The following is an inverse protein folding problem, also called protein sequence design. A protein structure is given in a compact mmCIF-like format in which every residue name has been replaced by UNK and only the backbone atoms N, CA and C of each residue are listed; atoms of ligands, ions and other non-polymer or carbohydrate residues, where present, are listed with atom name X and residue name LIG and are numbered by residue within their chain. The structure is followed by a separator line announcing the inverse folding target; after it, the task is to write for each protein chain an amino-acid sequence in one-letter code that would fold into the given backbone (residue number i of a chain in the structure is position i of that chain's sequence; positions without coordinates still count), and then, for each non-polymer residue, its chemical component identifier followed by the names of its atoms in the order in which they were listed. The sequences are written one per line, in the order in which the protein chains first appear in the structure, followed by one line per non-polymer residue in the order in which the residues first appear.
data_IF_255871673738
#
_entry.id   IF_255871673738
#
_cell.length_a   1.000
_cell.length_b   1.000
_cell.length_c   1.000
_cell.angle_alpha   90.00
_cell.angle_beta   90.00
_cell.angle_gamma   90.00
#
_symmetry.space_group_name_H-M   'P 1'
#
loop_
_entity.id
_entity.type
_entity.pdbx_description
1 polymer ?
#
# COMPACT_ATOMS: atom_id res chain seq x y z
N UNK A 1 -92.41 -1.93 -30.03
CA UNK A 1 -90.49 -1.28 -30.37
C UNK A 1 -90.08 -2.89 -29.71
N UNK A 2 -89.70 -3.89 -30.04
CA UNK A 2 -89.60 -5.59 -29.72
C UNK A 2 -87.96 -5.42 -29.36
N UNK A 3 -87.57 -5.22 -28.33
CA UNK A 3 -86.23 -5.54 -27.68
C UNK A 3 -85.53 -6.58 -27.36
N UNK A 4 -85.17 -7.42 -28.80
CA UNK A 4 -84.45 -8.39 -28.73
C UNK A 4 -83.72 -9.05 -27.34
N UNK A 5 -84.40 -9.68 -26.77
CA UNK A 5 -83.22 -10.03 -25.45
C UNK A 5 -81.88 -10.98 -26.12
N UNK A 6 -81.04 -10.58 -25.98
CA UNK A 6 -80.27 -11.45 -26.81
C UNK A 6 -79.72 -13.23 -25.42
N UNK A 7 -79.82 -13.76 -26.45
CA UNK A 7 -79.36 -14.84 -25.35
C UNK A 7 -78.44 -15.32 -25.18
N UNK A 8 -77.76 -15.07 -23.89
CA UNK A 8 -76.34 -15.20 -23.13
C UNK A 8 -76.32 -16.25 -23.63
N UNK A 9 -75.24 -16.91 -24.00
CA UNK A 9 -74.62 -18.33 -24.28
C UNK A 9 -73.80 -18.98 -22.43
N UNK A 10 -73.79 -19.54 -22.08
CA UNK A 10 -73.38 -19.79 -21.21
C UNK A 10 -71.77 -21.01 -21.83
N UNK A 11 -71.16 -20.83 -21.34
CA UNK A 11 -69.88 -21.81 -21.48
C UNK A 11 -70.35 -23.33 -21.19
N UNK A 12 -69.49 -23.73 -21.79
CA UNK A 12 -69.35 -25.54 -22.00
C UNK A 12 -68.40 -25.55 -21.00
N UNK A 13 -68.67 -27.19 -20.15
CA UNK A 13 -67.98 -28.19 -19.60
C UNK A 13 -66.28 -28.33 -20.38
N UNK A 14 -66.34 -28.28 -21.48
CA UNK A 14 -65.36 -28.84 -22.40
C UNK A 14 -64.37 -27.56 -22.63
N UNK A 15 -65.06 -26.38 -22.84
CA UNK A 15 -64.43 -25.00 -22.65
C UNK A 15 -63.89 -24.53 -21.38
N UNK A 16 -64.22 -24.84 -20.39
CA UNK A 16 -64.09 -24.01 -19.04
C UNK A 16 -63.00 -25.54 -18.96
N UNK A 17 -62.77 -26.77 -19.09
CA UNK A 17 -61.51 -27.68 -18.94
C UNK A 17 -60.38 -26.78 -19.97
N UNK A 18 -60.70 -26.80 -21.07
CA UNK A 18 -59.69 -26.17 -21.83
C UNK A 18 -58.94 -25.40 -21.61
N UNK A 19 -59.69 -24.74 -20.90
CA UNK A 19 -59.43 -23.32 -20.37
C UNK A 19 -58.50 -23.44 -19.02
N UNK A 20 -58.93 -23.86 -18.22
CA UNK A 20 -57.72 -24.54 -16.91
C UNK A 20 -56.91 -25.18 -17.07
N UNK A 21 -56.75 -25.93 -18.38
CA UNK A 21 -55.01 -26.52 -18.91
C UNK A 21 -54.40 -25.23 -19.74
N UNK A 22 -55.12 -24.37 -20.53
CA UNK A 22 -54.33 -23.68 -21.21
C UNK A 22 -53.74 -22.12 -19.82
N UNK A 23 -54.88 -22.06 -18.86
CA UNK A 23 -54.51 -21.30 -17.62
C UNK A 23 -53.61 -21.69 -16.97
N UNK A 24 -53.41 -23.47 -16.64
CA UNK A 24 -52.37 -23.73 -16.29
C UNK A 24 -50.73 -23.75 -16.65
N UNK A 25 -50.68 -23.99 -17.79
CA UNK A 25 -49.65 -24.01 -18.71
C UNK A 25 -49.22 -22.49 -18.26
N UNK A 26 -49.94 -21.67 -18.56
CA UNK A 26 -49.66 -20.19 -18.87
C UNK A 26 -49.17 -19.47 -17.33
N UNK A 27 -49.48 -19.81 -15.91
CA UNK A 27 -49.21 -19.64 -14.88
C UNK A 27 -47.66 -20.48 -14.68
N UNK A 28 -47.77 -21.48 -15.26
CA UNK A 28 -46.52 -22.02 -14.66
C UNK A 28 -45.24 -21.24 -15.48
N UNK A 29 -45.75 -20.83 -16.34
CA UNK A 29 -44.50 -20.01 -17.53
C UNK A 29 -44.24 -18.68 -16.83
N UNK A 30 -45.21 -18.00 -16.45
CA UNK A 30 -45.17 -16.73 -15.64
C UNK A 30 -44.00 -16.97 -14.16
N UNK A 31 -44.77 -18.15 -13.49
CA UNK A 31 -43.84 -18.24 -12.26
C UNK A 31 -42.82 -18.80 -12.52
N UNK A 32 -42.12 -19.08 -13.56
CA UNK A 32 -40.61 -19.50 -13.61
C UNK A 32 -39.83 -17.97 -14.24
N UNK A 33 -40.87 -17.02 -15.16
CA UNK A 33 -40.32 -15.97 -15.52
C UNK A 33 -39.76 -15.04 -14.28
N UNK A 34 -40.44 -14.87 -13.42
CA UNK A 34 -40.76 -14.22 -11.93
C UNK A 34 -39.45 -14.53 -11.28
N UNK A 35 -39.25 -15.96 -11.06
CA UNK A 35 -38.50 -16.90 -10.15
C UNK A 35 -36.76 -16.57 -10.79
N UNK A 36 -36.58 -16.12 -12.06
CA UNK A 36 -35.47 -16.16 -12.68
C UNK A 36 -34.96 -14.66 -12.79
N UNK A 37 -35.75 -13.41 -12.96
CA UNK A 37 -36.30 -12.22 -12.57
C UNK A 37 -35.45 -12.06 -11.22
N UNK A 38 -36.15 -12.69 -10.41
CA UNK A 38 -35.56 -12.17 -8.72
C UNK A 38 -34.03 -12.71 -8.24
N UNK A 39 -33.84 -14.02 -9.01
CA UNK A 39 -32.38 -14.48 -8.72
C UNK A 39 -31.41 -13.58 -9.82
N UNK A 40 -32.19 -12.41 -10.56
CA UNK A 40 -31.01 -12.22 -11.24
C UNK A 40 -30.53 -10.37 -10.58
N UNK A 41 -32.05 -10.08 -10.30
CA UNK A 41 -32.13 -8.98 -9.01
C UNK A 41 -30.60 -9.13 -7.85
N UNK A 42 -30.93 -10.37 -7.55
CA UNK A 42 -30.30 -10.71 -6.28
C UNK A 42 -29.11 -10.73 -6.51
N UNK A 43 -28.49 -11.39 -7.60
CA UNK A 43 -27.27 -11.21 -8.15
C UNK A 43 -26.75 -10.00 -8.31
N UNK A 44 -27.15 -9.30 -9.02
CA UNK A 44 -26.73 -7.67 -9.40
C UNK A 44 -26.50 -7.02 -8.26
N UNK A 45 -27.48 -7.27 -6.99
CA UNK A 45 -27.55 -6.58 -5.74
C UNK A 45 -25.93 -7.22 -4.82
N UNK A 46 -25.75 -8.26 -5.16
CA UNK A 46 -24.79 -8.77 -4.39
C UNK A 46 -23.26 -8.17 -4.96
N UNK A 47 -23.23 -8.21 -6.60
CA UNK A 47 -22.36 -7.21 -7.26
C UNK A 47 -22.04 -5.94 -7.03
N UNK A 48 -23.11 -5.31 -6.58
CA UNK A 48 -23.23 -3.82 -6.76
C UNK A 48 -22.07 -3.72 -4.67
N UNK A 49 -22.92 -4.51 -3.92
CA UNK A 49 -22.38 -4.46 -2.56
C UNK A 49 -20.50 -5.04 -2.47
N UNK A 50 -20.17 -6.14 -3.29
CA UNK A 50 -18.79 -6.39 -3.30
C UNK A 50 -17.92 -5.76 -4.24
N UNK A 51 -18.22 -4.59 -5.06
CA UNK A 51 -17.89 -3.49 -5.71
C UNK A 51 -17.75 -2.58 -5.18
N UNK A 52 -18.85 -2.29 -3.65
CA UNK A 52 -18.72 -1.35 -2.64
C UNK A 52 -17.19 -1.13 -1.90
N UNK A 53 -17.42 -2.50 -1.32
CA UNK A 53 -16.26 -2.84 -0.48
C UNK A 53 -14.73 -2.94 -0.86
N UNK A 54 -14.86 -3.25 -2.34
CA UNK A 54 -13.86 -3.53 -2.96
C UNK A 54 -12.93 -2.13 -3.33
N UNK A 55 -14.10 -1.19 -3.90
CA UNK A 55 -14.06 0.33 -3.77
C UNK A 55 -13.18 0.88 -2.79
N UNK A 56 -13.71 0.80 -1.68
CA UNK A 56 -13.96 1.22 -0.40
C UNK A 56 -12.41 0.91 0.28
N UNK A 57 -11.82 -0.40 -0.10
CA UNK A 57 -10.75 -0.88 0.54
C UNK A 57 -9.36 -0.33 -0.69
N UNK A 58 -9.83 0.12 -1.90
CA UNK A 58 -9.09 0.72 -2.95
C UNK A 58 -8.66 1.81 -2.79
N UNK A 59 -9.70 2.69 -1.98
CA UNK A 59 -9.39 4.35 -1.36
C UNK A 59 -8.85 3.84 -0.17
N UNK A 60 -9.52 3.08 0.76
CA UNK A 60 -8.17 3.15 1.95
C UNK A 60 -6.69 3.04 1.56
N UNK A 61 -6.25 2.34 0.82
CA UNK A 61 -5.00 1.92 0.46
C UNK A 61 -4.46 3.21 -0.30
N UNK A 62 -5.07 3.70 -1.47
CA UNK A 62 -5.07 4.67 -2.19
C UNK A 62 -4.50 5.91 -1.00
N UNK A 63 -4.79 5.97 0.03
CA UNK A 63 -5.14 7.27 0.84
C UNK A 63 -3.99 7.17 1.82
N UNK A 64 -2.47 6.33 1.74
CA UNK A 64 -1.65 6.23 2.33
C UNK A 64 -0.47 6.48 1.31
N UNK A 65 0.75 7.08 1.19
CA UNK A 65 1.73 7.53 0.42
C UNK A 65 2.40 6.35 -0.19
N UNK A 66 2.91 6.11 -1.29
CA UNK A 66 3.74 5.19 -2.22
C UNK A 66 5.33 4.65 -1.54
N UNK A 67 5.76 5.80 -0.92
CA UNK A 67 7.23 5.36 -0.50
C UNK A 67 6.67 5.49 0.95
N UNK A 68 7.90 4.21 1.87
CA UNK A 68 7.65 3.98 2.69
C UNK A 68 8.36 5.25 3.44
N UNK A 69 7.86 5.96 4.47
CA UNK A 69 8.59 6.84 5.89
C UNK A 69 9.63 6.04 6.57
N UNK A 70 9.77 5.02 6.40
CA UNK A 70 10.69 4.24 7.56
C UNK A 70 11.69 3.66 6.08
N UNK A 71 11.14 3.98 5.36
CA UNK A 71 12.12 3.26 4.55
C UNK A 71 12.67 1.86 3.63
N UNK A 72 11.68 0.71 4.04
CA UNK A 72 12.03 -0.62 3.29
C UNK A 72 11.46 -0.66 2.13
N UNK A 73 11.75 -1.69 1.41
CA UNK A 73 11.80 -1.88 -0.02
C UNK A 73 11.28 -3.56 0.05
N UNK A 74 10.90 -3.90 0.80
CA UNK A 74 10.05 -4.95 1.12
C UNK A 74 8.70 -4.90 0.80
N UNK A 75 7.66 -5.11 -0.02
CA UNK A 75 6.27 -5.29 -0.39
C UNK A 75 6.02 -6.41 0.94
N UNK A 76 5.04 -5.44 1.44
CA UNK A 76 3.86 -5.83 2.89
C UNK A 76 4.39 -5.69 4.06
N UNK A 77 3.67 -5.81 4.86
CA UNK A 77 3.95 -4.73 6.15
C UNK A 77 5.35 -5.32 6.77
N UNK A 78 5.58 -4.36 7.41
CA UNK A 78 7.17 -3.83 8.36
C UNK A 78 7.35 -4.49 9.49
N UNK A 79 8.08 -4.71 9.76
CA UNK A 79 8.43 -4.94 11.41
C UNK A 79 8.27 -4.18 12.17
N UNK A 80 6.88 -4.80 12.82
CA UNK A 80 6.26 -4.03 13.94
C UNK A 80 4.79 -3.67 13.18
N UNK A 81 4.76 -3.72 12.34
CA UNK A 81 3.05 -3.30 11.63
C UNK A 81 2.23 -5.11 11.47
N UNK A 82 1.52 -4.85 12.32
CA UNK A 82 1.06 -6.11 12.77
C UNK A 82 -0.49 -6.12 12.40
N UNK A 83 -1.46 -4.85 12.41
CA UNK A 83 -2.57 -4.57 12.46
C UNK A 83 -3.20 -3.11 11.17
N UNK A 84 -3.83 -2.94 10.84
CA UNK A 84 -4.12 -1.89 9.74
C UNK A 84 -3.81 -0.74 9.48
N UNK A 85 -4.03 -0.21 11.30
CA UNK A 85 -3.83 1.13 11.98
C UNK A 85 -2.37 1.57 12.01
N UNK A 86 -1.37 0.33 11.88
CA UNK A 86 -0.33 0.80 11.98
C UNK A 86 0.65 0.53 10.03
N UNK A 87 -0.41 0.23 9.20
CA UNK A 87 0.37 0.60 7.83
C UNK A 87 -0.01 2.21 7.70
N UNK A 88 1.54 2.50 7.06
CA UNK A 88 1.50 4.09 7.07
C UNK A 88 2.47 4.02 5.14
N UNK A 89 1.83 3.24 4.27
CA UNK A 89 2.07 3.14 2.62
C UNK A 89 1.18 2.55 1.99
N UNK A 90 1.40 2.30 0.38
CA UNK A 90 0.49 1.19 0.17
C UNK A 90 0.55 0.12 -0.01
N UNK A 91 1.55 -0.29 0.44
CA UNK A 91 2.64 -1.61 0.10
C UNK A 91 2.57 -2.94 1.40
N UNK A 92 2.33 -2.11 2.37
CA UNK A 92 1.81 -2.75 3.37
C UNK A 92 0.43 -3.40 3.39
N UNK A 93 -0.37 -3.33 2.59
CA UNK A 93 -1.93 -3.73 2.61
C UNK A 93 -1.06 -5.43 1.62
N UNK A 94 -0.04 -6.05 1.37
CA UNK A 94 -0.26 -6.78 1.05
C UNK A 94 -0.48 -7.75 1.39
N UNK A 95 -1.36 -9.03 1.35
CA UNK A 95 -1.38 -10.34 2.06
C UNK A 95 -2.58 -9.98 3.06
N UNK A 96 -2.92 -8.73 3.32
CA UNK A 96 -4.17 -8.28 4.37
C UNK A 96 -5.73 -9.12 3.57
N UNK A 97 -6.30 -9.25 4.56
CA UNK A 97 -7.59 -9.90 4.45
C UNK A 97 -8.41 -9.82 5.64
N UNK A 98 -9.96 -9.46 5.17
CA UNK A 98 -10.53 -9.78 6.24
C UNK A 98 -11.78 -10.40 5.73
N UNK A 99 -11.96 -11.32 6.43
CA UNK A 99 -12.92 -12.65 6.26
C UNK A 99 -14.50 -12.63 6.34
N UNK A 100 -15.23 -13.19 6.24
CA UNK A 100 -16.82 -13.03 5.63
C UNK A 100 -16.98 -12.76 7.64
N UNK A 101 -17.90 -11.88 7.47
CA UNK A 101 -18.69 -11.13 8.76
C UNK A 101 -17.81 -10.03 9.22
N UNK A 102 -16.68 -9.94 9.14
CA UNK A 102 -15.71 -9.22 10.28
C UNK A 102 -15.42 -7.81 9.39
N UNK A 103 -15.93 -7.82 7.91
CA UNK A 103 -15.52 -6.29 7.01
C UNK A 103 -15.92 -5.21 7.84
N UNK A 104 -14.87 -4.01 7.79
CA UNK A 104 -14.75 -2.59 8.53
C UNK A 104 -14.87 -2.00 7.54
N UNK A 105 -15.70 -0.72 8.06
CA UNK A 105 -15.37 0.42 7.06
C UNK A 105 -14.16 1.13 7.51
N UNK A 106 -13.67 2.39 6.77
CA UNK A 106 -12.97 3.06 6.75
C UNK A 106 -12.41 4.05 8.33
N UNK A 107 -13.69 3.78 9.24
CA UNK A 107 -13.54 4.57 10.59
C UNK A 107 -13.20 3.32 11.94
N UNK A 108 -13.35 1.58 10.80
CA UNK A 108 -12.83 0.81 11.43
C UNK A 108 -14.59 0.04 12.29
N UNK A 109 -15.76 0.58 12.02
CA UNK A 109 -17.01 0.57 12.11
C UNK A 109 -17.34 -1.14 11.69
N UNK A 110 -17.91 -2.15 12.26
CA UNK A 110 -18.41 -3.11 11.25
C UNK A 110 -19.51 -2.71 9.96
N UNK A 111 -19.24 -3.18 8.88
CA UNK A 111 -20.38 -3.24 7.90
C UNK A 111 -21.79 -3.73 8.22
N UNK A 112 -22.52 -3.74 7.98
CA UNK A 112 -23.87 -4.02 8.40
C UNK A 112 -24.39 -5.69 7.77
N UNK A 113 -24.88 -5.94 8.18
CA UNK A 113 -25.00 -7.44 8.01
C UNK A 113 -25.36 -8.07 6.40
N UNK A 114 -25.69 -6.73 5.86
CA UNK A 114 -26.09 -7.32 4.61
C UNK A 114 -24.40 -7.61 3.56
N UNK A 115 -23.29 -7.32 4.28
CA UNK A 115 -22.24 -7.79 3.71
C UNK A 115 -21.47 -9.02 4.37
N UNK A 116 -22.22 -9.66 5.25
CA UNK A 116 -21.76 -10.72 5.67
C UNK A 116 -21.16 -11.72 5.46
N UNK A 117 -21.58 -12.04 4.12
CA UNK A 117 -21.89 -12.65 2.94
C UNK A 117 -20.25 -12.63 2.49
N UNK A 118 -19.34 -11.68 2.68
CA UNK A 118 -18.42 -11.38 1.41
C UNK A 118 -16.66 -11.02 2.68
N UNK A 119 -16.27 -11.79 1.62
CA UNK A 119 -14.73 -11.14 2.65
C UNK A 119 -14.16 -10.22 1.62
N UNK A 120 -12.90 -10.02 1.75
CA UNK A 120 -12.10 -8.93 1.13
C UNK A 120 -10.79 -9.60 1.10
N UNK A 121 -9.67 -9.37 0.44
CA UNK A 121 -8.48 -9.46 0.49
C UNK A 121 -7.24 -8.86 -0.66
N UNK A 122 -6.29 -8.32 -0.38
CA UNK A 122 -5.58 -7.37 -0.68
C UNK A 122 -4.34 -7.98 -1.28
N UNK A 123 -4.04 -7.93 -2.93
CA UNK A 123 -2.11 -8.07 -3.26
C UNK A 123 -2.01 -6.81 -4.18
N UNK A 124 -0.83 -6.90 -3.79
CA UNK A 124 0.36 -5.44 -4.38
C UNK A 124 1.23 -6.53 -4.94
N UNK A 125 1.64 -6.29 -6.41
CA UNK A 125 2.72 -6.80 -7.04
C UNK A 125 3.44 -5.42 -7.56
N UNK A 126 4.71 -5.89 -8.04
CA UNK A 126 5.59 -4.33 -8.28
C UNK A 126 5.78 -5.02 -9.80
N UNK A 127 5.21 -4.22 -10.62
CA UNK A 127 5.77 -4.24 -11.93
C UNK A 127 5.81 -2.73 -13.03
N UNK A 128 5.96 -2.88 -14.26
CA UNK A 128 5.63 -1.81 -15.05
C UNK A 128 5.00 -1.78 -15.95
N UNK A 129 3.87 -0.77 -16.47
CA UNK A 129 2.76 -0.61 -17.31
C UNK A 129 3.53 0.31 -18.74
N UNK A 130 3.60 -0.31 -20.21
CA UNK A 130 3.72 0.59 -20.91
C UNK A 130 2.57 1.72 -21.23
N UNK A 131 2.42 3.03 -20.70
CA UNK A 131 1.64 4.16 -21.37
C UNK A 131 1.65 3.93 -22.49
N UNK A 132 0.02 3.83 -23.79
CA UNK A 132 0.55 4.41 -25.31
C UNK A 132 0.95 6.21 -25.21
N UNK A 133 1.55 6.41 -25.53
CA UNK A 133 2.13 7.68 -26.10
C UNK A 133 3.21 8.70 -24.88
N UNK A 134 3.68 7.50 -23.74
CA UNK A 134 4.52 8.11 -23.35
C UNK A 134 6.49 7.42 -23.56
N UNK A 135 6.24 6.69 -24.86
CA UNK A 135 7.50 6.08 -24.82
C UNK A 135 8.42 4.92 -23.70
N UNK A 136 7.88 5.00 -22.74
CA UNK A 136 8.77 4.22 -21.77
C UNK A 136 7.83 3.62 -20.93
N UNK A 137 8.21 2.14 -20.18
CA UNK A 137 7.42 1.70 -19.38
C UNK A 137 7.43 2.82 -18.01
N UNK A 138 6.22 2.36 -17.13
CA UNK A 138 6.21 3.69 -15.92
C UNK A 138 6.21 2.32 -15.16
N UNK A 139 7.23 2.08 -13.98
CA UNK A 139 7.70 1.06 -12.87
C UNK A 139 6.55 1.84 -11.82
N UNK A 140 5.83 0.70 -11.01
CA UNK A 140 4.84 0.76 -9.80
C UNK A 140 4.78 -0.13 -9.22
N UNK A 141 3.42 -0.23 -8.62
CA UNK A 141 2.97 -1.41 -7.81
C UNK A 141 1.66 -1.64 -8.66
N UNK A 142 0.67 -2.87 -8.74
CA UNK A 142 -0.43 -3.24 -9.25
C UNK A 142 -0.87 -3.22 -7.66
N UNK A 143 -2.06 -2.87 -7.03
CA UNK A 143 -3.09 -3.00 -6.06
C UNK A 143 -4.15 -4.08 -6.93
N UNK A 144 -4.74 -5.19 -6.39
CA UNK A 144 -5.64 -6.07 -6.36
C UNK A 144 -6.55 -6.39 -5.51
N UNK A 145 -7.41 -5.94 -5.17
CA UNK A 145 -8.65 -6.25 -4.28
C UNK A 145 -9.61 -6.91 -4.76
N UNK A 146 -9.51 -8.47 -4.08
CA UNK A 146 -10.32 -9.20 -4.05
C UNK A 146 -11.39 -9.47 -3.25
N UNK A 147 -12.55 -9.65 -3.92
CA UNK A 147 -13.61 -9.93 -3.01
C UNK A 147 -14.44 -11.09 -3.59
N UNK A 148 -14.42 -12.02 -2.11
CA UNK A 148 -15.28 -13.05 -2.34
C UNK A 148 -16.86 -13.38 -1.14
N UNK A 149 -17.81 -13.94 -1.51
CA UNK A 149 -18.54 -14.43 -1.04
C UNK A 149 -18.17 -15.80 -0.85
N UNK A 150 -19.12 -16.47 0.72
CA UNK A 150 -19.20 -17.81 1.09
C UNK A 150 -19.92 -18.67 0.00
N UNK A 151 -19.87 -18.38 -1.15
CA UNK A 151 -20.09 -19.41 -2.71
C UNK A 151 -19.06 -20.03 -2.60
N UNK A 152 -17.58 -18.57 -2.86
CA UNK A 152 -16.36 -18.71 -3.85
C UNK A 152 -16.79 -17.69 -5.21
N UNK A 153 -17.82 -17.26 -5.30
CA UNK A 153 -17.69 -16.25 -6.09
C UNK A 153 -16.99 -14.79 -5.75
N UNK A 154 -16.03 -14.76 -6.96
CA UNK A 154 -15.20 -13.79 -6.69
C UNK A 154 -15.33 -12.27 -7.71
N UNK A 155 -15.11 -11.15 -7.12
CA UNK A 155 -15.42 -9.68 -8.06
C UNK A 155 -13.31 -9.06 -7.74
N UNK A 156 -12.87 -8.83 -8.48
CA UNK A 156 -11.46 -8.08 -8.85
C UNK A 156 -11.51 -6.78 -9.12
N UNK A 157 -10.72 -5.73 -8.52
CA UNK A 157 -10.77 -4.26 -9.05
C UNK A 157 -9.20 -4.16 -8.78
N UNK A 158 -8.95 -3.54 -9.77
CA UNK A 158 -7.32 -3.70 -10.05
C UNK A 158 -6.84 -2.14 -9.90
N UNK A 159 -6.00 -1.55 -9.34
CA UNK A 159 -5.65 -0.26 -9.94
C UNK A 159 -3.63 -0.44 -9.52
N UNK A 160 -3.56 0.33 -10.60
CA UNK A 160 -1.89 0.60 -11.37
C UNK A 160 -2.12 1.97 -10.89
N UNK A 161 -0.49 2.15 -9.42
CA UNK A 161 -0.39 3.74 -9.19
C UNK A 161 1.37 3.21 -9.39
N UNK A 162 1.62 4.13 -10.32
CA UNK A 162 3.00 4.43 -10.62
C UNK A 162 3.83 5.23 -9.73
N UNK A 163 5.19 4.63 -9.46
CA UNK A 163 6.26 5.16 -8.78
C UNK A 163 6.87 6.90 -9.25
N UNK A 164 6.95 7.75 -8.33
CA UNK A 164 6.60 8.90 -8.40
C UNK A 164 8.44 9.08 -9.48
N UNK A 165 9.06 9.78 -10.55
CA UNK A 165 9.62 9.65 -11.15
C UNK A 165 10.66 10.21 -9.85
N UNK A 166 11.33 9.75 -9.45
CA UNK A 166 12.76 10.86 -8.98
C UNK A 166 13.34 10.76 -10.35
N UNK A 167 13.63 12.25 -10.39
CA UNK A 167 14.45 12.97 -11.44
C UNK A 167 15.46 11.90 -11.32
N UNK A 168 16.21 12.20 -12.47
CA UNK A 168 17.28 11.57 -12.57
C UNK A 168 18.46 12.56 -11.62
N UNK A 169 18.63 12.54 -10.71
CA UNK A 169 19.48 13.10 -9.62
C UNK A 169 20.66 12.46 -9.91
N UNK A 170 21.27 13.09 -10.90
CA UNK A 170 22.97 12.65 -10.78
C UNK A 170 23.49 11.43 -10.43
N UNK A 171 23.77 10.80 -11.91
CA UNK A 171 24.74 9.44 -11.54
C UNK A 171 25.41 9.64 -10.92
N UNK A 172 25.74 9.57 -9.06
CA UNK A 172 26.51 9.09 -8.95
C UNK A 172 27.29 7.89 -9.52
N UNK A 173 28.13 7.60 -10.95
CA UNK A 173 28.53 6.70 -11.32
C UNK A 173 30.11 6.83 -9.96
N UNK A 174 30.06 6.11 -8.90
CA UNK A 174 31.08 5.81 -8.75
C UNK A 174 31.30 5.05 -9.83
N UNK A 175 32.67 5.90 -11.02
CA UNK A 175 33.70 5.25 -10.91
C UNK A 175 34.53 5.16 -10.11
N UNK A 176 34.20 3.56 -9.59
CA UNK A 176 35.98 3.12 -9.52
C UNK A 176 36.84 3.50 -10.07
N UNK A 177 37.91 4.14 -9.85
CA UNK A 177 38.87 4.28 -10.55
C UNK A 177 39.76 3.62 -9.49
N UNK A 178 39.88 2.16 -9.47
CA UNK A 178 40.80 1.29 -9.14
C UNK A 178 42.14 1.59 -9.57
N UNK A 179 42.61 2.97 -9.56
CA UNK A 179 44.03 2.83 -9.25
C UNK A 179 44.73 2.55 -8.60
N UNK A 180 45.06 1.28 -8.68
CA UNK A 180 45.56 0.16 -7.62
C UNK A 180 47.27 1.21 -8.32
N UNK A 181 47.60 1.31 -6.77
CA UNK A 181 49.34 1.73 -7.03
C UNK A 181 49.61 1.00 -5.49
N UNK A 182 49.84 0.17 -5.86
CA UNK A 182 50.95 -0.62 -4.63
C UNK A 182 52.04 -0.50 -4.76
N UNK A 183 52.85 -0.27 -3.30
CA UNK A 183 53.94 -0.69 -2.77
C UNK A 183 55.10 0.26 -2.96
N UNK A 184 55.67 0.11 -1.66
CA UNK A 184 56.99 0.78 -1.52
C UNK A 184 56.96 2.26 -0.47
N UNK A 185 57.50 2.36 0.69
CA UNK A 185 58.68 1.64 1.44
C UNK A 185 59.69 1.65 0.91
N UNK A 186 60.08 3.05 1.32
CA UNK A 186 61.45 2.95 1.50
C UNK A 186 62.08 4.38 2.65
N UNK A 187 62.74 3.62 3.44
CA UNK A 187 63.61 4.21 4.47
C UNK A 187 64.91 4.55 4.00
N UNK A 188 65.23 5.79 3.46
CA UNK A 188 66.56 6.45 3.51
C UNK A 188 66.99 7.44 4.74
N UNK A 189 67.42 7.70 5.58
CA UNK A 189 68.02 8.58 6.51
C UNK A 189 69.44 9.01 5.60
N UNK A 190 69.82 10.03 6.19
CA UNK A 190 70.98 10.94 6.16
C UNK A 190 71.52 11.88 5.45
N UNK A 191 71.61 12.93 6.11
CA UNK A 191 73.04 13.67 5.65
C UNK A 191 72.49 15.28 4.55
N UNK A 192 72.54 16.03 5.51
CA UNK A 192 73.06 17.10 5.27
C UNK A 192 73.34 18.14 3.93
N UNK A 193 72.88 19.19 4.02
CA UNK A 193 73.97 20.46 4.19
C UNK A 193 73.80 21.85 3.41
N UNK A 194 73.76 22.93 3.52
CA UNK A 194 74.02 24.24 2.65
C UNK A 194 73.12 24.54 1.89
N UNK A 195 72.44 25.68 3.05
CA UNK A 195 72.63 27.23 2.54
C UNK A 195 73.58 27.97 1.60
N UNK A 196 72.82 28.19 0.49
CA UNK A 196 73.42 30.11 0.00
C UNK A 196 71.89 30.54 -0.76
N UNK A 197 71.79 31.46 0.12
CA UNK A 197 71.83 32.64 -0.52
C UNK A 197 71.59 33.38 -1.79
N UNK A 198 71.48 34.55 -1.60
CA UNK A 198 71.32 35.73 -2.61
C UNK A 198 70.78 35.84 -3.51
N UNK A 199 69.78 37.03 -3.57
CA UNK A 199 69.50 38.11 -5.04
C UNK A 199 68.98 37.78 -6.29
N UNK A 200 68.10 38.84 -6.33
CA UNK A 200 68.14 39.99 -6.60
C UNK A 200 66.93 40.40 -8.44
N UNK A 201 66.08 40.90 -7.78
CA UNK A 201 65.74 41.61 -9.36
C UNK A 201 65.31 41.20 -10.54
N UNK A 202 64.15 41.72 -11.04
CA UNK A 202 63.96 41.70 -12.45
C UNK A 202 61.94 42.00 -12.45
N UNK A 203 61.91 43.64 -12.93
CA UNK A 203 60.96 44.40 -12.74
C UNK A 203 60.91 44.99 -14.58
N UNK A 204 59.65 44.25 -15.61
CA UNK A 204 59.55 44.94 -16.48
C UNK A 204 58.35 45.21 -16.93
N UNK A 205 58.29 46.29 -17.61
CA UNK A 205 56.92 47.19 -17.59
C UNK A 205 56.11 46.77 -19.13
N UNK A 206 54.60 47.75 -18.43
CA UNK A 206 54.06 48.53 -19.80
C UNK A 206 53.10 47.20 -20.44
N UNK A 207 51.81 48.42 -20.77
CA UNK A 207 51.52 49.31 -21.11
C UNK A 207 49.80 49.08 -21.49
N UNK A 208 49.11 50.11 -20.86
CA UNK A 208 48.20 51.06 -21.71
C UNK A 208 47.46 50.25 -22.77
N UNK A 209 45.77 50.44 -22.59
CA UNK A 209 44.82 51.68 -22.64
C UNK A 209 43.26 51.10 -23.23
N UNK A 210 42.67 51.76 -22.69
CA UNK A 210 41.41 51.03 -22.52
C UNK A 210 39.94 51.79 -24.19
N UNK A 211 38.88 50.88 -23.80
CA UNK A 211 37.54 51.33 -24.11
C UNK A 211 36.63 51.07 -23.49
N UNK A 212 36.10 51.29 -22.74
CA UNK A 212 34.78 52.15 -22.78
C UNK A 212 33.18 51.68 -23.34
N UNK A 213 32.92 51.45 -22.83
CA UNK A 213 31.10 51.44 -22.51
C UNK A 213 30.13 51.35 -21.58
N UNK A 214 30.00 52.38 -20.89
CA UNK A 214 29.03 52.42 -20.10
C UNK A 214 27.31 51.86 -20.42
N UNK A 215 26.75 50.84 -19.35
CA UNK A 215 25.62 51.34 -19.36
C UNK A 215 24.90 51.30 -18.28
N UNK A 216 24.73 52.29 -17.80
CA UNK A 216 23.50 52.22 -16.22
C UNK A 216 22.40 51.40 -16.81
N UNK A 217 21.67 50.49 -15.66
CA UNK A 217 20.56 50.81 -15.04
C UNK A 217 20.11 50.13 -13.59
N UNK A 218 19.76 51.25 -12.49
CA UNK A 218 18.96 50.20 -11.45
C UNK A 218 19.09 50.08 -10.49
N UNK A 219 19.02 50.34 -9.49
CA UNK A 219 19.43 49.78 -8.27
C UNK A 219 17.46 49.77 -7.52
N UNK A 220 18.02 48.42 -6.43
CA UNK A 220 17.38 48.82 -5.60
C UNK A 220 17.87 48.21 -3.99
N UNK A 221 17.95 49.50 -2.74
CA UNK A 221 18.12 49.35 -1.46
C UNK A 221 17.34 47.49 -1.25
N UNK A 222 18.45 46.69 -0.24
CA UNK A 222 19.16 47.34 0.63
C UNK A 222 18.67 47.37 2.47
N UNK A 223 18.02 46.48 2.57
CA UNK A 223 17.98 46.23 4.22
C UNK A 223 19.11 45.27 4.83
N UNK A 224 19.65 45.16 5.76
CA UNK A 224 20.59 44.76 7.11
C UNK A 224 19.95 44.78 8.70
N UNK A 225 19.88 43.52 9.07
CA UNK A 225 18.99 43.77 10.37
C UNK A 225 19.63 42.59 11.11
N UNK A 226 20.54 42.62 11.39
CA UNK A 226 21.33 41.64 12.47
C UNK A 226 20.91 41.72 14.07
N UNK A 227 20.41 40.66 14.36
CA UNK A 227 20.39 40.53 15.62
C UNK A 227 20.13 39.02 16.02
N UNK A 228 20.73 38.57 16.78
CA UNK A 228 22.13 38.29 18.04
C UNK A 228 21.45 37.48 19.29
N UNK A 229 21.88 36.51 19.33
CA UNK A 229 21.60 36.26 21.03
C UNK A 229 21.84 34.64 21.31
N UNK A 230 22.28 33.84 22.05
CA UNK A 230 22.23 33.01 23.49
C UNK A 230 22.14 31.75 22.91
N UNK A 231 23.23 30.92 23.14
CA UNK A 231 24.40 30.37 24.03
C UNK A 231 23.78 29.33 25.14
N UNK A 232 23.82 28.40 24.79
CA UNK A 232 23.99 27.32 26.00
C UNK A 232 25.09 26.35 25.78
N UNK A 233 26.60 26.70 26.17
CA UNK A 233 27.17 25.30 25.76
C UNK A 233 27.23 25.35 27.54
N UNK A 234 27.23 23.58 27.96
CA UNK A 234 27.10 23.00 29.38
C UNK A 234 27.99 22.04 28.89
N UNK A 235 29.15 21.54 29.14
CA UNK A 235 29.67 20.21 29.62
C UNK A 235 29.36 19.51 30.63
N UNK A 236 29.56 18.23 30.53
CA UNK A 236 29.88 17.54 32.20
C UNK A 236 30.36 16.06 31.55
N UNK A 237 31.76 16.26 30.84
CA UNK A 237 32.26 15.78 32.35
C UNK A 237 32.16 13.76 32.89
N UNK A 238 32.82 13.04 32.58
CA UNK A 238 33.51 11.73 33.36
C UNK A 238 32.54 10.62 32.46
N UNK A 239 32.17 9.43 32.19
CA UNK A 239 33.39 8.93 33.15
C UNK A 239 33.76 7.58 32.41
N UNK A 240 35.15 7.06 32.52
CA UNK A 240 36.12 6.19 32.63
C UNK A 240 35.87 4.88 33.36
N UNK A 241 35.32 3.73 32.37
CA UNK A 241 34.71 2.51 33.37
C UNK A 241 34.81 1.33 32.63
N UNK A 242 36.21 0.82 32.67
CA UNK A 242 36.45 -0.45 32.19
C UNK A 242 36.62 -1.23 33.62
N UNK A 243 35.84 -2.52 33.16
CA UNK A 243 35.86 -3.85 33.88
C UNK A 243 34.93 -4.46 33.52
N UNK A 244 35.40 -6.39 32.92
CA UNK A 244 36.39 -7.13 33.50
C UNK A 244 35.36 -8.01 33.70
N UNK A 245 35.37 -9.18 33.39
CA UNK A 245 34.86 -10.30 34.10
C UNK A 245 34.17 -11.47 33.32
N UNK A 246 34.15 -12.38 32.32
CA UNK A 246 34.62 -13.50 32.72
C UNK A 246 34.05 -14.93 33.14
N UNK A 247 33.67 -15.98 32.97
CA UNK A 247 32.97 -17.12 33.13
C UNK A 247 31.42 -17.03 33.67
N UNK A 248 31.00 -18.43 33.57
CA UNK A 248 31.51 -19.53 33.40
C UNK A 248 30.14 -20.59 33.48
N UNK A 249 30.14 -21.58 32.77
CA UNK A 249 28.76 -22.99 32.91
C UNK A 249 27.57 -22.63 32.56
N UNK A 250 26.30 -23.52 32.19
CA UNK A 250 26.37 -25.00 32.32
C UNK A 250 25.33 -25.88 33.16
N UNK A 251 24.51 -26.56 32.82
CA UNK A 251 23.65 -26.84 33.48
C UNK A 251 21.97 -26.32 33.37
N UNK A 252 21.84 -27.52 32.11
CA UNK A 252 20.64 -28.78 32.33
C UNK A 252 20.10 -29.00 33.70
N UNK A 253 18.77 -28.91 33.74
CA UNK A 253 17.72 -29.44 34.48
C UNK A 253 16.63 -29.94 33.71
N UNK A 254 16.35 -30.62 32.93
CA UNK A 254 15.14 -31.84 32.86
C UNK A 254 14.99 -32.23 34.34
N UNK A 255 13.68 -31.75 34.96
CA UNK A 255 12.94 -32.23 35.31
C UNK A 255 11.55 -31.26 35.46
N UNK A 256 10.50 -31.63 36.07
CA UNK A 256 9.62 -33.09 36.14
C UNK A 256 7.97 -32.99 35.72
N UNK A 257 7.25 -33.62 35.77
CA UNK A 257 6.14 -33.86 36.77
C UNK A 257 5.08 -33.42 36.37
N UNK A 258 3.52 -32.95 36.65
CA UNK A 258 2.87 -34.56 37.06
C UNK A 258 1.39 -34.09 36.68
N UNK A 259 0.28 -35.38 36.12
CA UNK A 259 -0.65 -35.44 36.66
C UNK A 259 -1.69 -34.36 36.21
N UNK A 260 -3.01 -34.36 35.58
CA UNK A 260 -4.32 -34.38 36.16
C UNK A 260 -5.33 -34.93 35.33
N UNK A 261 -6.17 -35.56 35.39
CA UNK A 261 -7.50 -35.72 35.14
C UNK A 261 -8.17 -35.53 34.67
N UNK A 262 -9.09 -35.90 33.65
CA UNK A 262 -10.68 -36.35 33.97
C UNK A 262 -11.74 -35.33 33.54
N UNK A 263 -12.36 -35.23 32.60
CA UNK A 263 -13.39 -34.39 32.80
C UNK A 263 -14.47 -34.89 31.76
N UNK A 264 -15.38 -36.15 31.87
CA UNK A 264 -16.88 -36.54 31.19
C UNK A 264 -17.71 -35.13 31.99
N UNK A 265 -18.28 -35.17 30.61
CA UNK A 265 -19.95 -34.55 30.57
C UNK A 265 -19.46 -33.31 29.30
N UNK A 266 -21.12 -32.91 28.75
CA UNK A 266 -22.01 -33.56 28.73
C UNK A 266 -23.11 -33.16 27.43
N UNK A 267 -23.80 -34.18 27.37
CA UNK A 267 -24.71 -34.02 25.85
C UNK A 267 -25.42 -32.80 25.63
N UNK A 268 -25.33 -31.50 25.32
CA UNK A 268 -26.92 -31.07 25.02
C UNK A 268 -27.27 -30.96 23.82
N UNK A 269 -29.12 -31.75 24.34
CA UNK A 269 -29.49 -31.69 23.07
C UNK A 269 -30.54 -30.58 23.05
N UNK A 270 -30.67 -29.46 22.66
CA UNK A 270 -31.71 -28.19 22.23
C UNK A 270 -31.25 -27.00 21.63
N UNK A 271 -32.16 -26.96 20.59
CA UNK A 271 -33.85 -27.13 20.59
C UNK A 271 -33.94 -26.16 18.83
N UNK A 272 -34.65 -26.72 18.28
CA UNK A 272 -35.49 -26.37 17.02
C UNK A 272 -36.50 -25.45 17.59
N UNK A 273 -36.82 -24.22 16.85
CA UNK A 273 -37.18 -23.06 16.76
C UNK A 273 -37.07 -22.27 15.62
N UNK A 274 -38.24 -21.79 14.96
CA UNK A 274 -38.68 -21.49 14.01
C UNK A 274 -37.94 -21.26 12.58
#
# INVERSE_FOLDING_TARGET
MITRARRDRGFTLAEALMATVVLSVAVLSVTEAVISGQMQAYDAQLSQRALMVGEQMIERVLSLPYDDPGGALTIGPDNGESTVDQFDNIDDFHGYNESAGNLIDSTGASLPSEFDRLSRSVTVTSGSVNVPGFGAAVNGLTITVTVSDTTGRTWALTRFVAEANTEAGTGSGSTNTNTGDSNGGDNSSDDDNNNDNSHDNGNHYGNDNPDNNDNDNGGNNGNNGNNGGNGNNGGNNGDNGNHGGNGNHGNHDDDDDDDDHGGWGGWDWGGWWW
#
